data_IF_645147842120
#
_entry.id   IF_645147842120
#
_cell.length_a   1.000
_cell.length_b   1.000
_cell.length_c   1.000
_cell.angle_alpha   90.00
_cell.angle_beta   90.00
_cell.angle_gamma   90.00
#
_symmetry.space_group_name_H-M   'P 1'
#
loop_
_entity.id
_entity.type
_entity.pdbx_description
1 polymer ?
#
# COMPACT_ATOMS: atom_id res chain seq x y z
N UNK A 1 -18.01 -13.64 -37.91
CA UNK A 1 -17.21 -12.55 -37.28
C UNK A 1 -17.85 -11.54 -36.60
N UNK A 2 -18.67 -11.03 -37.35
CA UNK A 2 -19.59 -10.02 -36.57
C UNK A 2 -20.36 -10.40 -35.23
N UNK A 3 -21.16 -11.45 -35.12
CA UNK A 3 -21.63 -12.29 -34.42
C UNK A 3 -20.94 -12.32 -32.95
N UNK A 4 -19.55 -12.74 -33.39
CA UNK A 4 -18.88 -13.45 -31.97
C UNK A 4 -18.56 -11.46 -31.47
N UNK A 5 -17.82 -11.01 -32.21
CA UNK A 5 -17.50 -9.32 -31.86
C UNK A 5 -18.62 -8.97 -30.83
N UNK A 6 -19.92 -8.74 -31.39
CA UNK A 6 -20.88 -8.21 -30.59
C UNK A 6 -21.24 -8.81 -29.61
N UNK A 7 -21.17 -10.35 -29.60
CA UNK A 7 -21.39 -11.15 -28.00
C UNK A 7 -20.43 -10.78 -27.03
N UNK A 8 -18.82 -10.91 -27.75
CA UNK A 8 -17.89 -10.38 -26.61
C UNK A 8 -18.29 -9.49 -26.59
N UNK A 9 -18.23 -7.88 -26.89
CA UNK A 9 -18.73 -7.11 -26.34
C UNK A 9 -19.87 -6.83 -25.35
N UNK A 10 -20.75 -7.07 -25.89
CA UNK A 10 -21.89 -7.29 -24.70
C UNK A 10 -21.68 -7.84 -23.26
N UNK A 11 -20.63 -8.93 -23.34
CA UNK A 11 -20.53 -9.92 -22.37
C UNK A 11 -19.52 -9.11 -21.59
N UNK A 12 -18.39 -8.27 -21.69
CA UNK A 12 -17.48 -7.64 -21.00
C UNK A 12 -18.12 -6.55 -20.51
N UNK A 13 -18.76 -5.54 -21.54
CA UNK A 13 -19.83 -4.56 -20.68
C UNK A 13 -21.00 -4.60 -19.49
N UNK A 14 -21.24 -5.88 -19.90
CA UNK A 14 -22.01 -6.72 -18.63
C UNK A 14 -21.32 -7.01 -17.10
N UNK A 15 -20.03 -7.45 -17.33
CA UNK A 15 -18.96 -8.12 -16.56
C UNK A 15 -18.48 -6.60 -15.94
N UNK A 16 -18.02 -5.57 -17.08
CA UNK A 16 -17.18 -4.51 -16.49
C UNK A 16 -18.38 -3.95 -15.50
N UNK A 17 -19.88 -3.48 -16.13
CA UNK A 17 -20.73 -3.05 -15.20
C UNK A 17 -21.16 -3.56 -13.78
N UNK A 18 -20.81 -5.12 -13.72
CA UNK A 18 -21.03 -5.87 -12.67
C UNK A 18 -19.83 -5.06 -11.72
N UNK A 19 -18.98 -5.52 -12.38
CA UNK A 19 -17.34 -5.32 -11.46
C UNK A 19 -17.52 -4.09 -10.84
N UNK A 20 -18.00 -3.02 -11.49
CA UNK A 20 -18.03 -1.84 -10.96
C UNK A 20 -19.23 -1.13 -10.20
N UNK A 21 -19.81 -2.19 -10.25
CA UNK A 21 -20.95 -2.51 -9.32
C UNK A 21 -20.48 -2.40 -7.84
N UNK A 22 -19.89 -3.98 -7.98
CA UNK A 22 -19.34 -4.68 -6.92
C UNK A 22 -18.37 -3.83 -6.24
N UNK A 23 -17.40 -2.74 -6.98
CA UNK A 23 -16.37 -2.06 -6.42
C UNK A 23 -17.29 -1.04 -5.73
N UNK A 24 -17.90 -0.22 -6.64
CA UNK A 24 -18.59 0.91 -5.37
C UNK A 24 -19.18 0.26 -4.19
N UNK A 25 -19.61 -0.42 -4.26
CA UNK A 25 -20.56 -1.36 -3.08
C UNK A 25 -19.65 -1.79 -2.10
N UNK A 26 -18.48 -2.64 -2.04
CA UNK A 26 -17.37 -2.96 -1.43
C UNK A 26 -16.64 -1.16 -0.51
N UNK A 27 -16.47 -1.16 -1.50
CA UNK A 27 -15.53 0.75 -1.10
C UNK A 27 -16.72 1.31 -0.71
N UNK A 28 -17.45 1.21 -0.40
CA UNK A 28 -18.11 2.32 -0.01
C UNK A 28 -18.55 1.49 1.61
N UNK A 29 -18.82 0.11 1.98
CA UNK A 29 -18.87 -0.51 3.04
C UNK A 29 -17.69 -0.14 3.83
N UNK A 30 -16.39 -0.91 3.06
CA UNK A 30 -15.21 -0.29 3.85
C UNK A 30 -14.73 1.03 4.48
N UNK A 31 -14.96 1.84 3.23
CA UNK A 31 -15.17 3.10 3.46
C UNK A 31 -15.94 3.54 4.75
N UNK A 32 -17.01 3.36 4.80
CA UNK A 32 -17.87 3.60 6.01
C UNK A 32 -16.99 2.69 7.13
N UNK A 33 -16.52 1.68 7.50
CA UNK A 33 -15.80 1.27 8.53
C UNK A 33 -14.36 2.31 9.06
N UNK A 34 -13.86 2.33 8.01
CA UNK A 34 -12.48 3.17 8.29
C UNK A 34 -12.99 4.48 8.15
N UNK A 35 -14.05 5.37 8.06
CA UNK A 35 -14.70 6.76 8.34
C UNK A 35 -15.23 6.50 10.04
N UNK A 36 -16.06 5.39 10.41
CA UNK A 36 -16.57 4.98 11.59
C UNK A 36 -15.07 4.87 12.37
N UNK A 37 -14.01 4.19 12.19
CA UNK A 37 -12.68 4.53 13.40
C UNK A 37 -12.25 5.90 13.08
N UNK A 38 -12.12 6.63 11.90
CA UNK A 38 -11.80 7.72 12.37
C UNK A 38 -12.48 9.05 13.31
N UNK A 39 -13.93 8.40 12.58
CA UNK A 39 -14.58 9.31 14.11
C UNK A 39 -14.63 9.12 15.73
N UNK A 40 -14.29 7.73 15.97
CA UNK A 40 -13.58 7.52 16.94
C UNK A 40 -12.44 7.84 17.43
N UNK A 41 -11.15 8.12 16.78
CA UNK A 41 -9.96 8.49 16.81
C UNK A 41 -10.02 9.48 17.17
N UNK A 42 -10.56 10.51 16.69
CA UNK A 42 -11.06 11.79 16.65
C UNK A 42 -11.74 12.52 17.86
N UNK A 43 -12.93 11.62 18.60
CA UNK A 43 -13.40 11.80 19.86
C UNK A 43 -12.56 12.17 20.92
N UNK A 44 -11.62 12.12 20.97
CA UNK A 44 -10.86 12.72 22.10
C UNK A 44 -9.50 13.81 21.66
N UNK A 45 -10.07 14.73 20.16
CA UNK A 45 -9.28 15.35 19.85
C UNK A 45 -10.13 16.67 19.20
N UNK A 46 -9.70 17.93 20.52
CA UNK A 46 -10.48 19.11 19.79
C UNK A 46 -10.75 20.07 18.28
N UNK A 47 -9.22 19.75 18.06
CA UNK A 47 -9.09 20.14 16.47
C UNK A 47 -9.51 19.14 15.43
N UNK A 48 -9.76 18.00 15.61
CA UNK A 48 -10.00 17.32 14.34
C UNK A 48 -11.79 17.35 14.49
N UNK A 49 -11.83 18.37 13.61
CA UNK A 49 -13.37 18.53 12.94
C UNK A 49 -13.85 17.34 12.48
N UNK A 50 -15.41 17.19 12.49
CA UNK A 50 -15.87 15.97 11.62
C UNK A 50 -15.83 16.75 9.67
N UNK A 51 -15.65 17.95 9.30
CA UNK A 51 -15.28 18.01 7.90
C UNK A 51 -13.23 17.47 7.57
N UNK A 52 -12.77 17.60 8.58
CA UNK A 52 -11.39 16.86 8.79
C UNK A 52 -11.24 15.39 8.54
N UNK A 53 -12.00 15.08 9.03
CA UNK A 53 -12.27 13.52 9.23
C UNK A 53 -12.68 13.08 8.21
N UNK A 54 -14.12 13.95 7.31
CA UNK A 54 -14.46 13.49 6.24
C UNK A 54 -13.17 13.74 5.09
N UNK A 55 -12.56 14.50 5.05
CA UNK A 55 -11.78 14.91 4.21
C UNK A 55 -10.91 13.83 4.48
N UNK A 56 -9.98 13.07 5.21
CA UNK A 56 -8.99 12.67 5.16
C UNK A 56 -10.02 10.77 4.48
N UNK A 57 -11.14 10.42 4.85
CA UNK A 57 -11.45 9.38 4.64
C UNK A 57 -12.05 9.68 3.00
N UNK A 58 -11.86 10.83 2.78
CA UNK A 58 -12.82 10.54 0.83
C UNK A 58 -10.83 10.68 0.50
N UNK A 59 -9.73 11.25 0.68
CA UNK A 59 -8.84 10.74 0.36
C UNK A 59 -8.12 9.35 0.47
N UNK A 60 -8.24 8.27 1.02
CA UNK A 60 -8.57 7.38 0.97
C UNK A 60 -8.97 6.33 0.11
N UNK A 61 -9.96 6.81 -0.43
CA UNK A 61 -10.84 5.99 -1.19
C UNK A 61 -10.32 5.86 -2.91
N UNK A 62 -9.52 6.65 -3.22
CA UNK A 62 -8.37 5.20 -4.02
C UNK A 62 -7.90 4.21 -3.89
N UNK A 63 -7.27 4.29 -2.44
CA UNK A 63 -6.49 3.50 -1.98
C UNK A 63 -6.93 2.41 -1.82
N UNK A 64 -8.55 1.91 -1.25
CA UNK A 64 -9.30 1.44 -0.49
C UNK A 64 -10.09 1.02 -2.08
N UNK A 65 -10.45 1.51 -2.88
CA UNK A 65 -10.51 0.76 -4.28
C UNK A 65 -9.66 0.04 -4.88
N UNK A 66 -8.11 0.27 -5.08
CA UNK A 66 -7.30 -0.62 -5.20
C UNK A 66 -7.13 -1.42 -5.08
N UNK A 67 -6.82 -1.98 -3.52
CA UNK A 67 -7.15 -3.11 -2.19
C UNK A 67 -7.75 -4.03 -2.35
N UNK A 68 -9.36 -3.49 -2.92
CA UNK A 68 -10.42 -4.54 -3.18
C UNK A 68 -10.86 -4.83 -4.44
N UNK A 69 -9.94 -4.33 -5.54
CA UNK A 69 -9.95 -4.52 -6.92
C UNK A 69 -10.19 -6.23 -6.97
N UNK A 70 -9.56 -6.73 -6.71
CA UNK A 70 -9.56 -8.03 -7.00
C UNK A 70 -10.71 -9.00 -6.51
N UNK A 71 -10.95 -8.54 -5.44
CA UNK A 71 -12.76 -9.10 -4.92
C UNK A 71 -13.69 -8.83 -5.39
N UNK A 72 -13.21 -7.24 -5.77
CA UNK A 72 -14.90 -6.88 -6.91
C UNK A 72 -14.60 -7.40 -8.34
N UNK A 73 -13.41 -7.33 -8.69
CA UNK A 73 -13.87 -8.85 -10.05
C UNK A 73 -14.25 -10.03 -10.04
N UNK A 74 -13.94 -10.97 -9.05
CA UNK A 74 -14.40 -12.15 -8.49
C UNK A 74 -15.88 -12.00 -8.31
N UNK A 75 -16.26 -11.35 -7.11
CA UNK A 75 -17.35 -11.43 -6.72
C UNK A 75 -18.54 -10.77 -8.16
N UNK A 76 -18.21 -9.18 -8.95
CA UNK A 76 -18.80 -9.26 -9.95
C UNK A 76 -18.82 -10.20 -11.16
N UNK A 77 -17.92 -10.25 -11.29
CA UNK A 77 -17.75 -11.79 -12.12
C UNK A 77 -19.03 -13.19 -11.64
N UNK A 78 -18.77 -13.60 -10.52
CA UNK A 78 -19.50 -14.26 -9.96
C UNK A 78 -20.75 -14.12 -10.35
N UNK A 79 -21.43 -12.34 -9.75
CA UNK A 79 -22.90 -12.01 -10.31
C UNK A 79 -22.90 -11.61 -11.55
N UNK A 80 -22.31 -11.68 -12.60
CA UNK A 80 -22.37 -11.80 -13.78
C UNK A 80 -22.77 -12.82 -14.45
N UNK A 81 -21.62 -13.96 -13.89
CA UNK A 81 -21.85 -15.20 -14.93
C UNK A 81 -22.81 -15.84 -14.72
N UNK A 82 -23.61 -15.90 -12.70
CA UNK A 82 -24.24 -16.54 -12.55
C UNK A 82 -25.99 -15.74 -13.67
N UNK A 83 -25.94 -14.45 -13.84
CA UNK A 83 -26.80 -13.90 -13.96
C UNK A 83 -26.99 -14.40 -15.80
N UNK A 84 -25.75 -14.55 -16.36
CA UNK A 84 -25.98 -15.79 -17.63
C UNK A 84 -26.09 -16.37 -17.85
N UNK A 85 -25.66 -17.15 -17.15
CA UNK A 85 -26.44 -18.92 -16.90
C UNK A 85 -27.62 -18.56 -16.61
N UNK A 86 -28.73 -18.11 -15.66
CA UNK A 86 -29.75 -18.38 -15.32
C UNK A 86 -30.77 -17.64 -16.55
N UNK A 87 -30.49 -16.46 -17.31
CA UNK A 87 -30.79 -16.11 -18.57
C UNK A 87 -31.10 -17.08 -19.46
N UNK A 88 -30.08 -18.16 -19.79
CA UNK A 88 -29.89 -19.06 -20.54
C UNK A 88 -29.14 -18.35 -21.81
N UNK A 89 -28.59 -17.78 -21.50
CA UNK A 89 -28.02 -16.71 -22.32
C UNK A 89 -26.35 -17.63 -22.84
N UNK A 90 -25.83 -18.10 -22.22
CA UNK A 90 -24.70 -19.45 -21.97
C UNK A 90 -24.48 -20.93 -22.81
N UNK A 91 -25.75 -21.27 -22.82
CA UNK A 91 -26.49 -21.86 -22.74
C UNK A 91 -26.78 -22.31 -24.89
N UNK A 92 -27.27 -21.20 -25.32
CA UNK A 92 -27.43 -20.34 -26.49
C UNK A 92 -25.80 -20.26 -27.07
N UNK A 93 -25.27 -19.35 -26.70
CA UNK A 93 -23.82 -19.38 -27.09
C UNK A 93 -22.83 -20.47 -27.63
N UNK A 94 -23.26 -21.09 -26.48
CA UNK A 94 -22.88 -22.72 -26.57
C UNK A 94 -23.35 -23.70 -27.93
N UNK A 95 -24.76 -23.82 -27.85
CA UNK A 95 -25.61 -24.33 -28.98
C UNK A 95 -25.73 -23.72 -29.86
N UNK A 96 -24.62 -22.42 -30.45
CA UNK A 96 -24.07 -21.83 -31.62
C UNK A 96 -22.45 -22.20 -31.79
N UNK A 97 -22.18 -22.86 -30.94
CA UNK A 97 -20.69 -23.58 -31.03
C UNK A 97 -19.63 -22.70 -30.77
N UNK A 98 -19.76 -21.67 -30.21
CA UNK A 98 -19.04 -20.66 -29.11
C UNK A 98 -18.33 -21.67 -27.93
N UNK A 99 -17.08 -21.56 -28.01
CA UNK A 99 -15.94 -22.35 -26.91
C UNK A 99 -16.06 -21.53 -25.36
N UNK A 100 -15.89 -22.41 -24.54
CA UNK A 100 -15.96 -21.55 -23.33
C UNK A 100 -14.61 -20.74 -23.34
N UNK A 101 -13.85 -20.62 -23.91
CA UNK A 101 -12.54 -20.42 -24.26
C UNK A 101 -12.28 -18.51 -24.72
N UNK A 102 -13.18 -19.05 -25.78
CA UNK A 102 -13.79 -17.64 -26.50
C UNK A 102 -14.85 -16.78 -25.62
N UNK A 103 -15.45 -17.22 -24.79
CA UNK A 103 -16.58 -16.69 -24.26
C UNK A 103 -15.84 -16.11 -23.12
N UNK A 104 -14.86 -16.61 -22.40
CA UNK A 104 -13.83 -15.81 -21.02
C UNK A 104 -12.89 -15.48 -21.79
N UNK A 105 -12.50 -15.12 -22.63
CA UNK A 105 -11.69 -14.33 -23.19
C UNK A 105 -11.68 -12.89 -23.31
N UNK A 106 -12.89 -12.46 -23.74
CA UNK A 106 -13.28 -10.83 -23.36
C UNK A 106 -13.55 -10.28 -22.06
N UNK A 107 -14.11 -11.12 -20.96
CA UNK A 107 -14.26 -10.93 -19.68
C UNK A 107 -12.86 -11.00 -19.09
N UNK A 108 -11.85 -12.10 -19.08
CA UNK A 108 -10.55 -12.03 -18.52
C UNK A 108 -9.99 -10.76 -19.42
N UNK A 109 -9.90 -10.59 -20.50
CA UNK A 109 -9.38 -9.24 -20.87
C UNK A 109 -9.44 -8.08 -20.20
N UNK A 110 -10.65 -7.99 -20.23
CA UNK A 110 -11.42 -6.43 -19.56
C UNK A 110 -11.18 -6.74 -18.11
N UNK A 111 -10.83 -7.53 -17.34
CA UNK A 111 -10.21 -7.90 -16.33
C UNK A 111 -8.20 -7.63 -16.14
N UNK A 112 -7.95 -7.81 -16.69
CA UNK A 112 -6.59 -7.78 -16.98
C UNK A 112 -6.47 -5.66 -17.53
N UNK A 113 -7.32 -5.51 -18.48
CA UNK A 113 -7.15 -4.52 -18.44
C UNK A 113 -7.80 -2.77 -17.25
N UNK A 114 -8.48 -3.76 -16.32
CA UNK A 114 -8.95 -3.14 -14.81
C UNK A 114 -8.03 -3.30 -14.72
N UNK A 115 -6.43 -4.33 -14.13
CA UNK A 115 -6.12 -4.01 -13.38
C UNK A 115 -4.56 -3.14 -13.59
N UNK A 116 -4.43 -3.15 -15.42
CA UNK A 116 -3.51 -2.14 -15.38
C UNK A 116 -3.88 -0.87 -15.46
N UNK A 117 -5.12 -0.17 -15.98
CA UNK A 117 -5.99 0.99 -15.57
C UNK A 117 -5.66 1.13 -13.76
N UNK A 118 -5.78 0.27 -13.21
CA UNK A 118 -5.37 0.48 -11.83
C UNK A 118 -4.19 0.64 -11.32
N UNK A 119 -3.05 -0.07 -11.68
CA UNK A 119 -1.56 0.21 -11.73
C UNK A 119 -0.82 1.27 -12.16
N UNK A 120 -1.39 1.49 -13.76
CA UNK A 120 -1.00 2.52 -14.29
C UNK A 120 -1.52 3.93 -13.91
N UNK A 121 -2.92 4.27 -13.74
CA UNK A 121 -3.37 5.51 -13.90
C UNK A 121 -3.79 6.09 -12.28
N UNK A 122 -4.75 4.83 -11.90
CA UNK A 122 -5.21 4.92 -10.43
C UNK A 122 -3.83 5.20 -9.02
N UNK A 123 -2.93 3.89 -9.28
CA UNK A 123 -1.94 4.24 -8.44
C UNK A 123 -1.19 5.59 -8.53
N UNK A 124 -0.72 6.61 -8.84
CA UNK A 124 -0.47 7.83 -8.87
C UNK A 124 -1.39 8.88 -8.46
N UNK A 125 -2.81 8.85 -8.81
CA UNK A 125 -3.49 9.32 -8.16
C UNK A 125 -4.00 8.85 -6.26
N UNK A 126 -3.75 7.43 -6.33
CA UNK A 126 -4.14 7.02 -5.16
C UNK A 126 -2.85 7.33 -3.96
N UNK A 127 -1.84 7.06 -4.87
CA UNK A 127 -0.32 7.92 -3.36
C UNK A 127 -0.73 8.98 -3.34
N UNK A 128 -0.78 10.13 -3.96
CA UNK A 128 -0.55 11.65 -3.78
C UNK A 128 -1.50 11.85 -3.14
N UNK A 129 -3.12 11.35 -3.15
CA UNK A 129 -4.05 11.45 -2.44
C UNK A 129 -4.10 10.46 -0.66
N UNK A 130 -3.50 9.08 -0.74
CA UNK A 130 -3.32 9.01 0.53
C UNK A 130 -2.10 9.68 1.57
N UNK A 131 -0.76 9.83 0.63
CA UNK A 131 0.08 11.25 1.56
C UNK A 131 -0.46 11.99 1.97
N UNK A 132 -1.61 12.47 0.88
CA UNK A 132 -2.08 13.92 2.05
C UNK A 132 -2.84 13.45 3.05
N UNK A 133 -3.76 12.38 2.80
CA UNK A 133 -4.28 12.03 4.27
C UNK A 133 -3.64 11.20 5.36
N UNK A 134 -2.50 10.80 5.32
CA UNK A 134 -1.32 10.40 6.15
C UNK A 134 -0.83 11.54 7.10
N UNK A 135 -0.48 13.25 5.78
CA UNK A 135 -0.20 14.12 6.09
C UNK A 135 -1.23 14.70 7.43
N UNK A 136 -2.74 14.70 7.24
CA UNK A 136 -3.93 15.30 7.83
C UNK A 136 -4.15 14.17 9.00
N UNK A 137 -3.53 12.72 8.84
CA UNK A 137 -4.30 12.11 10.40
C UNK A 137 -3.09 12.18 10.66
N UNK A 138 -1.44 12.13 10.69
CA UNK A 138 -0.47 12.71 11.58
C UNK A 138 -0.85 14.31 12.17
N UNK A 139 -1.62 15.07 11.26
CA UNK A 139 -1.11 16.47 12.13
C UNK A 139 -2.49 16.52 13.15
N UNK A 140 -3.66 15.60 12.47
CA UNK A 140 -5.14 16.37 13.91
C UNK A 140 -5.58 15.00 14.34
N UNK A 141 -5.14 13.44 14.04
CA UNK A 141 -5.37 12.44 14.95
C UNK A 141 -4.66 11.51 15.39
N UNK A 142 -2.99 11.91 15.22
CA UNK A 142 -2.15 11.34 16.04
C UNK A 142 -1.51 12.44 17.15
N UNK A 143 -2.20 11.57 18.27
CA UNK A 143 -0.83 12.38 19.15
C UNK A 143 0.51 12.00 19.30
N UNK A 144 1.15 13.24 18.88
CA UNK A 144 3.01 13.47 18.97
C UNK A 144 2.84 13.30 17.20
N UNK A 145 3.16 14.32 16.30
CA UNK A 145 3.80 14.47 14.90
C UNK A 145 5.37 13.61 15.32
N UNK A 146 5.04 12.71 14.12
CA UNK A 146 6.32 11.73 14.21
C UNK A 146 7.61 12.19 14.83
N UNK A 147 8.50 11.82 15.47
CA UNK A 147 9.59 12.47 15.87
C UNK A 147 10.44 12.76 14.12
N UNK A 148 10.44 11.79 13.30
CA UNK A 148 11.18 11.71 12.03
C UNK A 148 10.66 11.77 10.90
N UNK A 149 11.12 12.99 10.08
CA UNK A 149 10.90 13.14 8.61
C UNK A 149 12.19 13.06 7.62
N UNK A 150 11.81 11.89 6.78
CA UNK A 150 13.18 12.01 6.09
C UNK A 150 12.47 12.95 4.76
N UNK A 151 13.01 13.70 3.89
CA UNK A 151 12.58 14.07 2.47
C UNK A 151 13.93 14.93 1.81
N UNK A 152 13.78 14.11 0.51
CA UNK A 152 14.62 14.09 -0.09
C UNK A 152 16.53 14.00 -0.10
N UNK A 153 16.38 13.33 1.13
CA UNK A 153 17.82 12.78 1.63
C UNK A 153 18.20 13.29 2.73
N UNK A 154 17.37 14.12 2.68
CA UNK A 154 17.24 15.15 4.78
C UNK A 154 16.75 14.00 5.55
N UNK A 155 17.37 14.45 6.99
CA UNK A 155 16.80 13.71 8.35
C UNK A 155 16.24 14.91 9.26
N UNK A 156 15.07 14.86 9.17
CA UNK A 156 14.36 16.03 10.20
C UNK A 156 14.40 14.76 11.90
N UNK A 157 14.86 15.14 12.65
CA UNK A 157 14.54 14.60 13.93
C UNK A 157 13.84 15.76 15.07
N UNK A 158 13.19 15.54 15.72
CA UNK A 158 12.50 16.33 16.99
C UNK A 158 12.38 15.27 17.98
N UNK A 159 13.58 15.65 18.90
CA UNK A 159 13.21 14.73 20.42
C UNK A 159 12.94 15.25 21.51
N UNK A 160 12.86 14.82 23.05
CA UNK A 160 12.71 15.55 23.98
C UNK A 160 14.59 15.82 24.41
N UNK A 161 14.70 16.68 24.94
CA UNK A 161 16.35 17.37 25.63
C UNK A 161 15.95 17.73 26.62
N UNK A 162 16.03 16.64 27.46
CA UNK A 162 16.11 17.16 29.11
C UNK A 162 17.20 17.12 29.53
N UNK A 163 18.40 17.72 29.30
CA UNK A 163 19.58 17.97 29.93
C UNK A 163 20.06 19.27 30.11
N UNK A 164 19.22 20.13 28.99
CA UNK A 164 19.57 21.74 29.88
C UNK A 164 18.22 22.17 30.41
N UNK A 165 16.83 21.53 30.39
CA UNK A 165 15.56 22.35 30.74
C UNK A 165 14.88 20.94 30.81
N UNK A 166 14.13 20.57 32.03
CA UNK A 166 13.27 19.65 32.18
C UNK A 166 12.13 19.43 30.91
N UNK A 167 11.94 20.62 30.41
CA UNK A 167 10.99 19.65 29.18
C UNK A 167 11.57 20.69 28.02
N UNK A 168 12.60 20.31 27.92
CA UNK A 168 13.78 21.03 26.31
C UNK A 168 13.15 20.37 25.28
N UNK A 169 13.36 20.92 23.85
CA UNK A 169 13.08 20.05 22.79
C UNK A 169 14.44 19.80 21.71
N UNK A 170 15.00 19.14 21.24
CA UNK A 170 16.38 18.96 20.48
C UNK A 170 15.49 19.12 18.96
N UNK A 171 15.65 19.83 18.36
CA UNK A 171 15.29 19.60 16.64
C UNK A 171 16.67 19.28 16.30
N UNK A 172 17.00 17.94 15.33
CA UNK A 172 18.28 18.13 14.58
C UNK A 172 18.21 17.44 12.84
N UNK A 173 18.65 18.24 12.30
CA UNK A 173 18.36 18.30 10.74
C UNK A 173 19.81 18.11 10.66
N UNK A 174 20.06 16.91 9.89
CA UNK A 174 20.83 16.62 8.88
C UNK A 174 20.67 16.37 7.30
N UNK A 175 22.21 16.37 6.77
CA UNK A 175 21.70 16.42 5.41
C UNK A 175 22.55 14.76 4.95
N UNK A 176 22.66 14.14 3.88
CA UNK A 176 23.17 13.04 4.06
C UNK A 176 23.46 11.71 4.57
N UNK A 177 22.18 10.85 5.12
CA UNK A 177 22.29 10.06 6.17
C UNK A 177 22.22 8.69 4.98
N UNK A 178 23.57 7.91 5.43
CA UNK A 178 23.79 6.84 4.92
C UNK A 178 23.64 5.49 6.70
N UNK A 179 23.46 4.08 6.16
CA UNK A 179 23.60 3.26 7.03
C UNK A 179 24.37 2.30 6.63
N UNK A 180 25.55 2.15 7.65
CA UNK A 180 26.43 1.20 7.42
C UNK A 180 26.33 0.07 8.26
N UNK A 181 25.96 -1.09 8.06
CA UNK A 181 25.64 -2.47 9.18
C UNK A 181 24.58 -1.50 10.25
N UNK A 182 24.86 -1.73 11.16
CA UNK A 182 23.70 -1.26 12.50
C UNK A 182 24.29 0.33 13.24
N UNK A 183 25.17 1.36 12.07
CA UNK A 183 25.17 2.46 12.55
C UNK A 183 24.78 3.45 11.28
N UNK A 184 23.93 4.49 11.83
CA UNK A 184 23.20 4.84 10.73
C UNK A 184 23.92 6.53 10.63
N UNK A 185 24.99 7.03 10.18
CA UNK A 185 25.90 8.04 10.01
C UNK A 185 25.29 9.04 9.11
N UNK A 186 25.31 10.30 9.48
CA UNK A 186 24.96 11.97 9.22
C UNK A 186 26.05 12.49 8.83
N UNK A 187 25.70 13.54 7.73
CA UNK A 187 26.82 14.78 7.38
C UNK A 187 25.99 16.05 7.99
N UNK A 188 27.19 16.84 8.00
CA UNK A 188 26.49 18.74 7.82
C UNK A 188 25.33 18.33 9.17
N UNK A 189 25.31 18.59 9.88
CA UNK A 189 24.34 18.15 11.24
C UNK A 189 24.09 19.29 12.08
N UNK A 190 22.80 20.09 11.84
CA UNK A 190 22.63 20.77 12.61
C UNK A 190 21.29 20.30 13.78
N UNK A 191 21.73 20.89 15.37
CA UNK A 191 21.05 20.35 15.92
C UNK A 191 20.36 21.73 17.14
N UNK A 192 19.37 22.14 16.99
CA UNK A 192 18.21 22.91 17.53
C UNK A 192 17.93 23.03 18.92
N UNK A 193 18.45 23.41 20.04
CA UNK A 193 18.09 22.92 21.53
C UNK A 193 17.32 24.03 21.69
N UNK A 194 15.92 23.60 22.19
CA UNK A 194 14.67 24.72 22.42
C UNK A 194 13.89 24.69 23.67
N UNK A 195 13.53 25.73 24.51
CA UNK A 195 12.68 25.27 25.91
C UNK A 195 11.28 24.95 25.22
N UNK A 196 10.89 24.86 26.49
CA UNK A 196 9.05 24.76 26.52
C UNK A 196 8.55 25.19 26.19
N UNK A 197 9.16 26.72 25.25
CA UNK A 197 8.26 28.00 25.19
C UNK A 197 8.96 28.36 23.34
N UNK A 198 9.80 27.17 23.10
CA UNK A 198 10.32 27.29 21.75
C UNK A 198 11.21 28.23 21.41
N UNK A 199 12.17 28.73 22.74
CA UNK A 199 12.94 29.73 22.33
C UNK A 199 14.70 29.26 21.99
N UNK A 200 15.18 29.51 21.03
CA UNK A 200 16.60 29.09 21.19
C UNK A 200 17.50 28.81 22.49
N UNK A 201 17.54 28.02 22.67
CA UNK A 201 18.93 28.10 23.70
C UNK A 201 20.24 27.94 23.61
N UNK A 202 20.42 26.89 22.62
CA UNK A 202 21.78 26.74 21.76
C UNK A 202 21.67 26.05 20.46
N UNK A 203 22.24 26.30 19.49
CA UNK A 203 22.89 25.34 18.01
C UNK A 203 24.01 25.32 17.90
N UNK A 204 23.99 23.91 18.02
CA UNK A 204 25.03 22.98 17.86
C UNK A 204 25.10 22.29 16.17
N UNK A 205 26.21 22.65 15.99
CA UNK A 205 26.49 22.22 14.38
C UNK A 205 27.84 21.06 14.36
N UNK A 206 27.62 19.94 13.86
CA UNK A 206 28.82 19.10 13.55
C UNK A 206 29.20 18.68 11.97
N UNK A 207 30.14 18.61 11.59
CA UNK A 207 30.15 17.90 10.48
C UNK A 207 30.11 16.46 10.30
N UNK A 208 29.72 15.68 11.25
CA UNK A 208 29.69 14.35 11.28
C UNK A 208 28.55 13.74 12.73
N UNK A 209 27.57 13.12 12.45
CA UNK A 209 26.72 12.47 13.73
C UNK A 209 26.60 11.12 13.22
N UNK A 210 26.81 9.82 14.35
CA UNK A 210 26.65 8.80 14.24
C UNK A 210 25.68 8.29 15.37
N UNK A 211 24.60 7.51 15.11
CA UNK A 211 23.89 7.09 16.05
C UNK A 211 24.24 5.46 16.26
N UNK A 212 24.43 5.81 17.26
CA UNK A 212 25.39 4.03 18.78
C UNK A 212 24.05 4.42 19.69
N UNK A 213 23.89 2.92 19.81
CA UNK A 213 23.30 2.61 21.31
C UNK A 213 22.50 4.13 22.14
N UNK A 214 21.41 4.21 21.37
CA UNK A 214 20.27 5.50 21.76
C UNK A 214 20.85 6.77 21.64
N UNK A 215 22.70 6.83 21.14
CA UNK A 215 23.35 8.31 21.66
C UNK A 215 23.31 8.91 20.56
N UNK A 216 23.33 10.06 20.04
CA UNK A 216 23.92 11.08 19.21
C UNK A 216 25.47 11.22 18.94
N UNK A 217 26.35 10.36 18.62
CA UNK A 217 27.99 11.07 18.85
C UNK A 217 28.10 12.27 17.69
N UNK A 218 28.41 13.08 18.26
CA UNK A 218 28.18 14.38 16.78
C UNK A 218 30.33 14.62 17.43
N UNK A 219 30.64 14.51 15.79
CA UNK A 219 32.01 14.66 15.57
C UNK A 219 31.93 16.28 15.27
N UNK A 220 33.32 16.67 15.32
CA UNK A 220 33.89 18.34 14.66
C UNK A 220 32.32 18.98 15.07
N UNK A 221 32.52 18.96 16.56
CA UNK A 221 31.06 19.89 16.75
C UNK A 221 31.68 21.52 17.00
N UNK A 222 30.57 22.19 16.92
CA UNK A 222 30.75 24.14 17.00
C UNK A 222 29.64 24.26 17.89
N UNK A 223 29.28 24.83 19.06
CA UNK A 223 28.16 24.88 19.81
C UNK A 223 28.12 26.93 19.94
N UNK A 224 26.66 27.20 19.70
CA UNK A 224 26.51 28.62 19.21
C UNK A 224 25.80 28.57 20.83
N UNK A 225 25.75 29.80 21.24
CA UNK A 225 24.71 29.74 22.34
C UNK A 225 24.42 31.39 22.06
N UNK A 226 23.01 32.05 22.36
CA UNK A 226 23.07 33.58 22.57
C UNK A 226 23.58 34.09 23.01
N UNK A 227 24.64 35.42 22.74
CA UNK A 227 25.23 35.97 23.20
C UNK A 227 27.04 35.70 24.15
N UNK A 228 26.91 34.37 23.32
CA UNK A 228 28.49 33.89 23.41
C UNK A 228 29.08 33.14 22.13
N UNK A 229 30.40 33.71 22.64
CA UNK A 229 31.60 33.10 21.33
C UNK A 229 31.15 31.75 20.91
N UNK A 230 30.98 30.95 19.56
CA UNK A 230 30.77 29.40 19.39
C UNK A 230 32.26 28.76 20.47
N UNK A 231 32.12 27.55 20.68
CA UNK A 231 32.61 27.09 21.46
C UNK A 231 33.03 25.41 20.50
N UNK A 232 34.18 25.52 20.02
CA UNK A 232 34.75 24.35 19.42
C UNK A 232 34.44 22.93 20.14
N UNK A 233 34.56 22.11 20.32
CA UNK A 233 34.42 20.48 20.91
C UNK A 233 34.84 19.13 20.01
N UNK A 234 35.74 18.67 20.13
CA UNK A 234 36.08 17.44 19.03
C UNK A 234 34.66 16.33 19.11
N UNK A 235 34.49 16.28 20.20
CA UNK A 235 33.06 15.41 19.83
C UNK A 235 32.10 15.68 21.17
N UNK A 236 30.33 15.48 21.32
CA UNK A 236 29.58 15.60 21.56
C UNK A 236 28.59 14.46 21.76
N UNK A 237 28.19 13.65 22.72
CA UNK A 237 26.78 12.95 22.71
C UNK A 237 25.79 13.45 23.16
N UNK A 238 25.15 13.09 22.03
CA UNK A 238 23.50 13.82 22.52
C UNK A 238 22.26 12.53 22.68
N UNK A 239 22.09 12.00 23.96
CA UNK A 239 20.79 11.25 24.57
C UNK A 239 19.89 11.32 23.30
N UNK A 240 19.07 9.69 22.76
CA UNK A 240 18.57 9.66 22.02
C UNK A 240 17.19 8.20 22.64
N UNK A 241 15.87 8.72 21.98
CA UNK A 241 15.10 7.82 22.13
C UNK A 241 15.03 7.22 20.43
N UNK A 242 15.93 7.44 19.74
CA UNK A 242 15.87 6.79 18.25
C UNK A 242 16.63 5.51 18.06
N UNK A 243 16.17 4.82 17.47
CA UNK A 243 16.80 3.25 17.36
C UNK A 243 16.72 3.71 15.40
N UNK A 244 17.91 2.89 15.35
CA UNK A 244 17.67 2.70 13.37
C UNK A 244 16.90 2.38 13.08
N UNK A 245 15.75 0.96 13.17
CA UNK A 245 15.26 0.43 13.13
C UNK A 245 13.48 1.59 13.07
N UNK A 246 13.73 2.43 13.86
CA UNK A 246 12.90 3.67 13.76
C UNK A 246 12.79 4.31 13.00
N UNK A 247 13.86 4.98 12.47
CA UNK A 247 14.39 5.54 11.64
C UNK A 247 14.06 4.61 9.96
N UNK A 248 14.31 3.94 10.02
CA UNK A 248 13.99 3.06 9.17
C UNK A 248 12.30 2.73 8.70
N UNK A 249 11.85 2.57 9.71
CA UNK A 249 10.14 2.88 9.85
C UNK A 249 9.65 4.08 9.14
N UNK A 250 10.32 4.87 9.52
CA UNK A 250 9.64 6.35 9.19
C UNK A 250 10.21 7.14 7.86
N UNK A 251 10.38 5.87 6.82
CA UNK A 251 10.04 6.55 5.56
C UNK A 251 9.06 6.22 4.87
N UNK A 252 8.73 6.91 3.85
CA UNK A 252 7.83 7.03 3.46
C UNK A 252 6.99 5.93 3.31
N UNK A 253 5.28 5.12 3.67
CA UNK A 253 4.82 4.55 3.05
C UNK A 253 4.56 3.71 2.05
N UNK A 254 4.91 2.62 1.60
CA UNK A 254 5.50 2.29 0.11
C UNK A 254 4.10 2.63 -0.87
N UNK A 255 2.60 2.50 0.01
CA UNK A 255 1.71 2.70 -0.62
C UNK A 255 1.43 4.17 -1.19
N UNK A 256 2.21 5.22 -0.45
CA UNK A 256 2.28 6.34 -0.64
C UNK A 256 3.31 7.08 -1.62
N UNK A 257 3.60 6.09 -2.75
CA UNK A 257 4.62 6.37 -3.47
C UNK A 257 3.86 6.04 -4.79
N UNK A 258 3.67 6.62 -6.09
CA UNK A 258 3.16 6.05 -7.81
C UNK A 258 4.07 4.82 -7.72
N UNK A 259 3.49 3.74 -8.51
CA UNK A 259 4.40 2.55 -9.32
C UNK A 259 5.52 3.52 -10.15
N UNK A 260 5.40 4.43 -10.77
CA UNK A 260 6.23 5.55 -11.67
C UNK A 260 7.27 5.81 -10.81
N UNK A 261 7.43 5.99 -9.12
CA UNK A 261 8.22 6.86 -8.49
C UNK A 261 9.13 6.05 -7.39
N UNK A 262 8.15 4.71 -7.43
CA UNK A 262 8.68 3.76 -6.60
C UNK A 262 10.03 3.13 -7.15
N UNK A 263 10.70 3.01 -8.48
CA UNK A 263 11.79 2.19 -8.90
C UNK A 263 12.81 3.39 -8.54
N UNK A 264 13.07 5.09 -8.39
CA UNK A 264 13.93 5.57 -8.19
C UNK A 264 14.29 5.92 -6.50
N UNK A 265 12.83 5.62 -5.85
CA UNK A 265 13.52 5.74 -4.42
C UNK A 265 13.93 4.76 -3.93
N UNK A 266 13.47 3.21 -4.35
CA UNK A 266 13.93 1.97 -4.36
C UNK A 266 15.65 1.82 -4.67
N UNK A 267 16.53 2.68 -5.76
CA UNK A 267 17.55 2.78 -5.95
C UNK A 267 18.37 3.95 -4.48
N UNK A 268 17.17 5.22 -4.75
CA UNK A 268 17.87 6.12 -3.49
C UNK A 268 18.45 5.11 -2.06
N UNK A 269 17.15 4.27 -1.46
CA UNK A 269 17.13 3.76 -0.30
C UNK A 269 18.46 2.45 -0.74
N UNK A 270 18.58 1.53 -1.83
CA UNK A 270 19.81 0.95 -2.07
C UNK A 270 21.24 1.95 -1.81
N UNK A 271 21.22 3.12 -2.44
CA UNK A 271 22.30 3.86 -2.54
C UNK A 271 22.66 3.92 -1.00
N UNK A 272 21.65 4.86 -0.43
CA UNK A 272 21.89 5.09 0.97
C UNK A 272 22.30 3.77 2.15
N UNK A 273 21.86 2.42 2.12
CA UNK A 273 22.18 1.23 2.37
C UNK A 273 20.72 0.72 3.29
N UNK A 274 19.75 1.61 3.35
CA UNK A 274 18.41 1.09 3.96
C UNK A 274 17.88 -0.17 3.45
N UNK A 275 17.19 -0.74 3.95
CA UNK A 275 15.82 -1.57 3.35
C UNK A 275 15.03 -1.43 1.98
N UNK A 276 15.52 -2.04 1.40
CA UNK A 276 14.33 -1.48 0.12
C UNK A 276 13.56 -2.42 0.05
N UNK A 277 13.70 -3.62 0.51
CA UNK A 277 12.49 -5.23 0.98
C UNK A 277 10.97 -4.40 0.58
N UNK A 278 10.50 -3.62 1.05
CA UNK A 278 8.94 -2.94 1.18
C UNK A 278 8.62 -2.69 0.38
N UNK A 279 9.85 -1.91 -0.10
CA UNK A 279 8.96 -0.85 -1.73
C UNK A 279 9.39 -1.68 -3.38
N UNK A 280 10.12 -2.22 -3.16
CA UNK A 280 10.63 -3.32 -3.83
C UNK A 280 9.12 -4.42 -3.83
N UNK A 281 8.80 -5.20 -2.78
CA UNK A 281 7.58 -6.12 -2.68
C UNK A 281 6.29 -5.38 -2.83
N UNK A 282 6.31 -3.77 -2.54
CA UNK A 282 5.05 -3.89 -3.23
C UNK A 282 4.81 -2.64 -4.65
N UNK A 283 6.21 -2.70 -5.18
CA UNK A 283 6.25 -2.49 -6.71
C UNK A 283 6.12 -3.35 -7.48
N UNK A 284 6.50 -5.07 -6.72
CA UNK A 284 6.18 -6.22 -7.54
C UNK A 284 4.70 -6.58 -7.52
N UNK A 285 4.48 -5.99 -6.61
CA UNK A 285 2.50 -6.66 -6.19
C UNK A 285 1.88 -5.75 -6.94
N UNK A 286 2.18 -4.56 -7.35
CA UNK A 286 1.28 -3.68 -8.46
C UNK A 286 1.66 -4.08 -9.36
N UNK A 287 2.67 -4.89 -10.14
CA UNK A 287 3.03 -5.36 -11.46
C UNK A 287 2.48 -6.07 -11.65
N UNK A 288 2.25 -6.77 -10.60
CA UNK A 288 1.09 -8.38 -10.46
C UNK A 288 -0.22 -8.31 -10.88
N UNK A 289 -0.89 -7.26 -10.17
CA UNK A 289 -2.30 -6.76 -9.81
C UNK A 289 -2.88 -6.96 -11.18
N UNK A 290 -2.30 -6.70 -12.70
CA UNK A 290 -3.50 -7.18 -13.63
C UNK A 290 -3.49 -8.92 -13.99
N UNK A 291 -2.26 -9.48 -13.35
CA UNK A 291 -2.32 -11.06 -13.56
C UNK A 291 -3.43 -11.66 -12.77
N UNK A 292 -3.25 -11.17 -11.68
CA UNK A 292 -3.81 -11.20 -10.04
C UNK A 292 -5.49 -11.08 -10.27
N UNK A 293 -5.90 -9.73 -10.78
CA UNK A 293 -7.35 -9.48 -11.78
C UNK A 293 -7.55 -10.50 -13.04
N UNK A 294 -6.86 -11.12 -13.38
CA UNK A 294 -7.41 -12.05 -14.81
C UNK A 294 -7.58 -13.20 -14.33
N UNK A 295 -6.76 -14.05 -13.13
CA UNK A 295 -7.28 -15.31 -12.43
C UNK A 295 -8.42 -14.89 -11.67
N UNK A 296 -8.76 -13.45 -11.04
CA UNK A 296 -9.76 -13.18 -10.41
C UNK A 296 -11.39 -13.71 -11.08
N UNK A 297 -11.10 -13.18 -12.38
CA UNK A 297 -11.76 -13.58 -13.18
C UNK A 297 -12.45 -14.86 -13.72
N UNK A 298 -10.94 -15.31 -14.21
CA UNK A 298 -11.17 -16.58 -14.06
C UNK A 298 -11.50 -18.02 -13.00
N UNK A 299 -11.43 -17.34 -12.22
CA UNK A 299 -11.89 -18.35 -10.94
C UNK A 299 -13.36 -17.53 -11.17
N UNK A 300 -13.86 -16.71 -11.12
CA UNK A 300 -15.29 -16.75 -10.84
C UNK A 300 -16.19 -17.14 -12.09
N UNK A 301 -15.86 -17.22 -12.81
CA UNK A 301 -16.07 -18.25 -14.08
C UNK A 301 -16.08 -19.84 -13.61
N UNK A 302 -14.97 -20.06 -13.40
CA UNK A 302 -14.95 -21.43 -13.28
C UNK A 302 -16.36 -22.34 -11.89
N UNK A 303 -16.10 -21.41 -11.18
CA UNK A 303 -17.53 -21.06 -10.12
C UNK A 303 -18.75 -20.98 -10.74
N UNK A 304 -18.91 -20.59 -11.79
CA UNK A 304 -20.42 -19.60 -11.90
C UNK A 304 -20.89 -20.00 -12.76
N UNK A 305 -20.07 -20.75 -14.06
CA UNK A 305 -20.64 -21.56 -14.66
C UNK A 305 -21.09 -22.96 -15.15
N UNK A 306 -21.15 -23.87 -13.72
CA UNK A 306 -21.74 -24.79 -13.55
C UNK A 306 -23.18 -24.41 -13.42
N UNK A 307 -24.45 -25.86 -14.81
CA UNK A 307 -25.99 -25.54 -13.75
C UNK A 307 -26.25 -26.04 -12.80
N UNK A 308 -26.59 -24.80 -11.69
CA UNK A 308 -26.75 -25.21 -10.05
C UNK A 308 -28.11 -25.75 -10.84
N UNK A 309 -28.62 -27.40 -10.38
CA UNK A 309 -29.68 -28.12 -10.11
C UNK A 309 -29.97 -27.54 -8.92
N UNK A 310 -31.07 -26.89 -8.53
CA UNK A 310 -32.68 -26.93 -7.63
C UNK A 310 -31.11 -26.34 -6.33
N UNK A 311 -31.05 -25.59 -5.88
CA UNK A 311 -30.63 -24.80 -4.41
C UNK A 311 -29.48 -24.83 -4.63
N UNK A 312 -28.32 -24.98 -5.44
CA UNK A 312 -26.93 -24.74 -5.78
C UNK A 312 -26.65 -23.39 -5.46
N UNK A 313 -27.29 -22.58 -6.02
CA UNK A 313 -26.43 -20.96 -5.91
C UNK A 313 -26.09 -20.46 -4.64
N UNK A 314 -26.15 -20.78 -3.39
CA UNK A 314 -25.65 -20.07 -2.40
C UNK A 314 -24.66 -20.92 -2.25
N UNK A 315 -24.46 -22.32 -2.42
CA UNK A 315 -23.00 -23.51 -2.40
C UNK A 315 -22.40 -22.77 -3.55
N UNK A 316 -22.57 -22.32 -4.80
CA UNK A 316 -21.72 -22.43 -6.00
C UNK A 316 -20.82 -20.64 -5.33
N UNK A 317 -21.66 -19.53 -5.50
CA UNK A 317 -21.57 -17.74 -4.63
C UNK A 317 -20.41 -18.56 -3.19
N UNK A 318 -20.55 -19.27 -2.34
CA UNK A 318 -19.89 -19.21 -0.85
C UNK A 318 -18.50 -19.98 -1.25
N UNK A 319 -18.26 -20.84 -2.35
CA UNK A 319 -17.86 -21.77 -2.55
C UNK A 319 -16.49 -20.56 -3.40
N UNK A 320 -17.09 -20.19 -4.52
CA UNK A 320 -16.35 -18.79 -5.21
C UNK A 320 -15.52 -17.93 -4.53
N UNK A 321 -16.50 -17.50 -3.65
CA UNK A 321 -16.30 -16.53 -2.52
C UNK A 321 -14.82 -16.85 -1.54
N UNK A 322 -15.21 -18.32 -1.09
CA UNK A 322 -14.06 -18.97 -0.14
C UNK A 322 -12.96 -19.54 -0.89
N UNK A 323 -12.85 -19.35 -2.25
CA UNK A 323 -11.70 -19.87 -3.24
C UNK A 323 -10.89 -18.56 -3.10
N UNK A 324 -11.41 -17.49 -3.43
CA UNK A 324 -11.03 -16.08 -3.73
C UNK A 324 -10.27 -15.61 -2.74
N UNK A 325 -11.00 -15.86 -1.24
CA UNK A 325 -10.65 -15.43 0.05
C UNK A 325 -9.29 -16.17 0.74
N UNK A 326 -9.17 -17.81 0.08
CA UNK A 326 -8.49 -18.74 0.15
C UNK A 326 -6.88 -18.00 -0.40
N UNK A 327 -6.92 -18.05 -1.91
CA UNK A 327 -6.44 -17.11 -2.31
C UNK A 327 -5.75 -15.59 -2.20
N UNK A 328 -6.36 -14.72 -1.51
CA UNK A 328 -6.07 -13.54 -0.84
C UNK A 328 -5.44 -13.79 0.35
N UNK A 329 -5.43 -14.76 1.34
CA UNK A 329 -4.78 -15.34 2.79
C UNK A 329 -3.18 -15.61 1.71
N UNK A 330 -3.73 -16.45 1.06
CA UNK A 330 -1.89 -16.89 0.66
C UNK A 330 -1.06 -16.18 0.23
N UNK A 331 -1.85 -15.22 -0.51
CA UNK A 331 -1.07 -14.07 -0.91
C UNK A 331 -0.62 -12.86 0.21
N UNK A 332 -1.27 -13.06 1.08
CA UNK A 332 -0.86 -12.09 1.99
C UNK A 332 0.53 -12.52 3.09
N UNK A 333 0.13 -13.95 3.02
CA UNK A 333 1.08 -14.78 3.85
C UNK A 333 2.41 -14.65 3.23
N UNK A 334 2.49 -15.11 1.51
CA UNK A 334 3.80 -14.91 0.69
C UNK A 334 4.16 -13.22 0.66
N UNK A 335 3.26 -12.45 0.90
CA UNK A 335 4.05 -10.78 1.41
C UNK A 335 4.83 -10.74 2.85
N UNK A 336 4.26 -11.55 3.67
CA UNK A 336 4.66 -11.06 4.80
C UNK A 336 6.17 -12.37 4.83
N UNK A 337 6.32 -13.16 4.05
CA UNK A 337 7.84 -13.92 4.21
C UNK A 337 8.21 -13.25 3.26
N UNK A 338 8.30 -12.88 1.95
CA UNK A 338 8.61 -11.45 1.36
C UNK A 338 9.01 -10.08 1.95
N UNK A 339 8.60 -9.94 2.82
CA UNK A 339 8.51 -8.70 3.39
C UNK A 339 10.23 -9.18 4.97
N UNK A 340 10.01 -10.39 5.39
CA UNK A 340 10.49 -10.79 6.61
C UNK A 340 11.94 -11.43 5.37
N UNK A 341 12.06 -11.64 4.00
CA UNK A 341 13.42 -12.05 3.76
C UNK A 341 13.34 -13.17 3.30
N UNK A 342 12.66 -13.74 3.83
CA UNK A 342 12.32 -15.44 3.81
C UNK A 342 11.95 -16.00 2.46
N UNK A 343 11.19 -15.11 1.30
CA UNK A 343 10.64 -15.76 0.05
C UNK A 343 11.83 -14.55 -0.36
N UNK A 344 12.13 -14.26 -1.76
CA UNK A 344 12.79 -13.44 -2.90
C UNK A 344 11.10 -12.99 -3.19
N UNK A 345 11.54 -11.50 -3.45
CA UNK A 345 10.53 -10.42 -3.72
C UNK A 345 9.81 -10.84 -4.40
N UNK A 346 10.18 -10.84 -5.95
CA UNK A 346 9.63 -11.34 -7.30
C UNK A 346 8.73 -12.43 -6.76
N UNK A 347 8.83 -13.58 -6.00
CA UNK A 347 8.63 -15.14 -5.74
C UNK A 347 7.28 -14.66 -4.62
N UNK A 348 7.40 -14.02 -4.21
CA UNK A 348 6.48 -13.31 -3.01
C UNK A 348 5.19 -12.62 -3.61
N UNK A 349 5.56 -11.88 -4.64
CA UNK A 349 4.44 -11.23 -5.44
C UNK A 349 3.23 -11.90 -5.94
N UNK A 350 4.21 -12.43 -6.88
CA UNK A 350 4.02 -13.25 -8.24
C UNK A 350 3.64 -14.31 -7.64
N UNK A 351 3.94 -15.41 -7.11
CA UNK A 351 4.01 -17.32 -7.44
C UNK A 351 2.05 -17.21 -6.79
N UNK A 352 1.43 -16.43 -6.07
CA UNK A 352 -0.34 -16.50 -5.67
C UNK A 352 -0.75 -16.23 -6.73
N UNK A 353 -0.41 -15.50 -7.51
CA UNK A 353 -1.41 -14.87 -8.58
C UNK A 353 -1.27 -16.17 -10.10
N UNK A 354 0.10 -16.68 -10.46
CA UNK A 354 0.36 -17.21 -10.85
C UNK A 354 -0.67 -18.83 -10.74
N UNK A 355 0.08 -19.15 -9.31
CA UNK A 355 -0.30 -20.79 -8.58
C UNK A 355 -2.23 -20.60 -8.64
N UNK A 356 -2.57 -19.41 -8.39
CA UNK A 356 -4.27 -19.08 -8.45
C UNK A 356 -4.64 -19.03 -9.95
N UNK A 357 -3.57 -18.67 -10.89
CA UNK A 357 -4.30 -18.78 -12.44
C UNK A 357 -4.07 -20.32 -13.11
N UNK A 358 -2.82 -20.83 -12.59
CA UNK A 358 -2.81 -22.08 -12.80
C UNK A 358 -3.62 -23.13 -12.50
N UNK A 359 -4.09 -23.27 -11.24
CA UNK A 359 -5.13 -23.85 -10.07
C UNK A 359 -6.65 -23.74 -11.03
N UNK A 360 -6.81 -22.13 -11.66
CA UNK A 360 -8.14 -21.98 -12.11
C UNK A 360 -7.95 -22.64 -13.18
N UNK A 361 -7.25 -22.32 -14.25
CA UNK A 361 -6.97 -23.04 -15.74
C UNK A 361 -7.47 -24.69 -15.27
N UNK A 362 -6.55 -25.02 -14.56
CA UNK A 362 -7.04 -26.41 -14.27
C UNK A 362 -8.48 -26.69 -13.92
N UNK A 363 -8.95 -25.96 -13.07
CA UNK A 363 -10.08 -26.18 -12.51
C UNK A 363 -11.15 -25.68 -13.94
N UNK A 364 -11.03 -24.73 -14.72
CA UNK A 364 -11.95 -25.13 -16.20
C UNK A 364 -11.57 -26.12 -17.19
N UNK A 365 -10.51 -26.26 -17.45
CA UNK A 365 -10.83 -27.57 -18.41
C UNK A 365 -11.09 -28.50 -17.63
N UNK A 366 -11.25 -29.63 -16.20
CA UNK A 366 -11.79 -30.50 -15.46
C UNK A 366 -13.20 -30.25 -16.01
N UNK A 367 -13.97 -29.29 -15.86
CA UNK A 367 -15.59 -28.72 -16.05
C UNK A 367 -16.19 -28.75 -17.55
N UNK A 368 -14.75 -28.37 -18.51
CA UNK A 368 -14.90 -28.58 -19.88
C UNK A 368 -14.99 -29.58 -20.46
N UNK A 369 -14.26 -30.53 -20.67
CA UNK A 369 -13.65 -31.93 -20.65
C UNK A 369 -14.11 -32.72 -20.35
N UNK A 370 -14.61 -32.53 -19.00
CA UNK A 370 -15.26 -33.87 -18.12
C UNK A 370 -16.81 -34.47 -18.68
#
# INVERSE_FOLDING_TARGET
MTAIVTLSLYISRQFAASVLAMLLALAGLVSMFDFIELLRRSASKPDATFGIVAQIAALKLPFIAMQILPFSILLGGILCFWRLTRSSELIVARAAGVSAWEFLAAPTFCALLFGIVATAAISPVSSVMLARAEIMDNAYLRTGGGPLALNGGQLWVRQSDTELVPRGVAIIHALGVELRGDRLTARDVSVFRLDDGYRLLARIEAGRAILVNRNWRLEQVRTIRPEQMPEPAPTLDLPTDLTVTRVQESFASPSTLSVWALPDFIALLDRSGFSSIRHRLHFQALLALPLLAATMALLSAGFSMRPARRGGVARMIGSGVAAGFALFVVSKVAEEFGQSGILPVVLAAWAPALAGLMLTIALLLHTEDG
#
